data_IF_282403203816
#
_entry.id   IF_282403203816
#
_cell.length_a   1.000
_cell.length_b   1.000
_cell.length_c   1.000
_cell.angle_alpha   90.00
_cell.angle_beta   90.00
_cell.angle_gamma   90.00
#
_symmetry.space_group_name_H-M   'P 1'
#
loop_
_entity.id
_entity.type
_entity.pdbx_description
1 polymer ?
#
# COMPACT_ATOMS: atom_id res chain seq x y z
N UNK A 1 7.69 -16.30 -10.57
CA UNK A 1 7.32 -15.20 -9.50
C UNK A 1 8.41 -14.10 -8.97
N UNK A 2 7.45 -12.94 -8.84
CA UNK A 2 8.61 -11.86 -8.40
C UNK A 2 7.96 -11.18 -6.62
N UNK A 3 9.50 -11.06 -6.45
CA UNK A 3 9.79 -10.64 -4.84
C UNK A 3 9.27 -9.15 -4.63
N UNK A 4 8.15 -8.71 -4.20
CA UNK A 4 7.70 -7.47 -4.07
C UNK A 4 8.31 -6.79 -2.97
N UNK A 5 8.75 -5.75 -2.19
CA UNK A 5 9.43 -5.98 -1.03
C UNK A 5 8.53 -3.77 -0.81
N UNK A 6 8.05 -3.52 -0.27
CA UNK A 6 7.57 -2.01 0.42
C UNK A 6 8.50 -1.86 1.49
N UNK A 7 9.45 -0.77 2.05
CA UNK A 7 9.94 -0.34 3.16
C UNK A 7 9.08 0.92 3.07
N UNK A 8 8.44 0.59 3.82
CA UNK A 8 7.66 1.71 5.28
C UNK A 8 8.61 2.05 6.47
N UNK A 9 7.71 3.04 7.59
CA UNK A 9 8.48 3.43 8.30
C UNK A 9 8.61 3.21 9.38
N UNK A 10 7.76 1.88 9.43
CA UNK A 10 6.89 1.02 10.63
C UNK A 10 7.54 -0.60 10.19
N UNK A 11 6.92 -0.86 8.76
CA UNK A 11 7.27 -1.97 8.56
C UNK A 11 7.90 -2.24 7.03
N UNK A 12 8.78 -3.66 7.06
CA UNK A 12 9.05 -3.43 5.32
C UNK A 12 8.20 -4.96 5.39
N UNK A 13 7.34 -4.88 4.21
CA UNK A 13 6.43 -5.91 3.75
C UNK A 13 7.34 -6.37 2.58
N UNK A 14 7.42 -7.86 2.56
CA UNK A 14 7.61 -8.72 1.11
C UNK A 14 6.76 -9.52 0.97
N UNK A 15 6.45 -10.29 -0.20
CA UNK A 15 5.84 -11.00 -0.71
C UNK A 15 6.42 -11.91 -1.80
N UNK A 16 6.20 -12.98 -2.13
CA UNK A 16 6.43 -13.56 -3.66
C UNK A 16 5.03 -13.38 -4.34
N UNK A 17 4.77 -12.60 -5.52
CA UNK A 17 3.27 -12.51 -6.39
C UNK A 17 3.48 -13.06 -7.23
N UNK A 18 2.57 -14.19 -7.58
CA UNK A 18 2.53 -14.90 -9.07
C UNK A 18 1.10 -14.70 -9.76
N UNK A 19 1.34 -14.31 -11.23
CA UNK A 19 0.00 -13.71 -11.95
C UNK A 19 -0.60 -15.80 -11.98
N UNK A 20 -2.18 -15.86 -11.96
CA UNK A 20 -2.53 -17.20 -12.76
C UNK A 20 -3.05 -16.96 -14.21
N UNK A 21 -3.58 -17.71 -14.63
CA UNK A 21 -3.77 -18.07 -15.77
C UNK A 21 -4.94 -17.26 -16.25
N UNK A 22 -5.79 -16.38 -15.16
CA UNK A 22 -6.78 -15.55 -15.33
C UNK A 22 -6.30 -14.13 -15.28
N UNK A 23 -5.24 -13.97 -14.99
CA UNK A 23 -4.27 -12.42 -15.04
C UNK A 23 -4.55 -11.65 -13.16
N UNK A 24 -4.94 -12.62 -12.22
CA UNK A 24 -5.12 -12.26 -10.87
C UNK A 24 -3.81 -13.05 -10.35
N UNK A 25 -3.00 -11.36 -9.61
CA UNK A 25 -1.92 -11.24 -8.60
C UNK A 25 -2.50 -11.97 -7.58
N UNK A 26 -1.91 -12.88 -6.89
CA UNK A 26 -1.84 -13.83 -5.87
C UNK A 26 -0.55 -14.06 -4.88
N UNK A 27 -0.53 -13.66 -3.75
CA UNK A 27 0.49 -13.70 -2.86
C UNK A 27 0.89 -15.19 -2.17
N UNK A 28 1.91 -16.16 -2.39
CA UNK A 28 1.59 -17.24 -1.56
C UNK A 28 2.53 -17.30 -0.32
N UNK A 29 3.34 -16.05 -0.54
CA UNK A 29 3.95 -15.78 0.71
C UNK A 29 3.90 -14.51 1.08
N UNK A 30 3.90 -13.70 2.48
CA UNK A 30 4.02 -12.43 2.69
C UNK A 30 4.46 -12.61 4.06
N UNK A 31 5.74 -11.22 3.90
CA UNK A 31 6.52 -11.17 5.66
C UNK A 31 6.19 -10.16 5.76
N UNK A 32 6.17 -9.78 7.07
CA UNK A 32 6.05 -8.28 7.58
C UNK A 32 7.94 -8.46 8.63
N UNK A 33 8.44 -7.23 8.08
CA UNK A 33 9.86 -7.30 9.08
C UNK A 33 9.65 -5.82 9.96
N UNK A 34 9.63 -5.46 10.95
CA UNK A 34 10.09 -4.34 11.72
C UNK A 34 11.07 -3.13 10.78
N UNK A 35 11.01 -2.26 10.93
CA UNK A 35 11.96 -1.19 10.52
C UNK A 35 12.43 -0.30 11.59
N UNK A 36 14.04 -1.30 11.55
CA UNK A 36 14.58 -0.85 12.72
C UNK A 36 15.54 0.16 11.89
N UNK A 37 15.73 1.48 12.80
CA UNK A 37 17.01 2.08 12.55
C UNK A 37 18.39 1.49 13.02
N UNK A 38 19.33 1.57 12.19
CA UNK A 38 20.57 1.21 12.09
C UNK A 38 21.24 -0.45 12.01
N UNK A 39 19.89 -0.95 11.52
CA UNK A 39 20.27 -2.67 11.27
C UNK A 39 20.59 -2.98 10.19
N UNK A 40 21.43 -4.06 10.01
CA UNK A 40 22.44 -3.93 8.77
C UNK A 40 21.30 -4.95 7.92
N UNK A 41 21.87 -4.70 6.58
CA UNK A 41 21.54 -5.59 5.23
C UNK A 41 21.58 -7.07 5.48
N UNK A 42 22.84 -6.94 6.14
CA UNK A 42 23.01 -8.80 6.27
C UNK A 42 22.01 -9.20 7.10
N UNK A 43 21.46 -8.47 8.41
CA UNK A 43 20.55 -8.86 9.38
C UNK A 43 19.76 -9.12 8.65
N UNK A 44 18.68 -7.73 7.83
CA UNK A 44 17.67 -8.43 6.92
C UNK A 44 17.46 -9.46 6.15
N UNK A 45 18.55 -9.40 5.10
CA UNK A 45 19.05 -10.36 4.44
C UNK A 45 18.66 -12.36 4.93
N UNK A 46 19.09 -12.08 6.39
CA UNK A 46 19.14 -13.82 7.13
C UNK A 46 17.79 -13.67 7.54
N UNK A 47 17.17 -12.91 7.83
CA UNK A 47 15.27 -12.80 8.41
C UNK A 47 14.69 -12.76 6.99
N UNK A 48 14.94 -12.50 6.02
CA UNK A 48 14.24 -12.97 4.40
C UNK A 48 14.66 -14.15 4.16
N UNK A 49 15.24 -14.44 4.23
CA UNK A 49 15.90 -16.27 3.88
C UNK A 49 15.74 -16.85 4.74
N UNK A 50 14.99 -17.02 6.01
CA UNK A 50 14.80 -17.85 6.78
C UNK A 50 13.21 -17.68 6.83
N UNK A 51 12.23 -16.60 6.76
CA UNK A 51 11.09 -16.55 6.50
C UNK A 51 10.40 -16.62 5.25
N UNK A 52 11.55 -16.99 3.43
CA UNK A 52 11.17 -17.72 2.59
C UNK A 52 11.69 -19.18 2.86
N UNK A 53 12.42 -19.54 3.49
CA UNK A 53 12.71 -21.01 3.42
C UNK A 53 11.62 -22.01 4.39
N UNK A 54 10.90 -20.99 5.45
CA UNK A 54 10.03 -21.44 6.14
C UNK A 54 8.53 -21.64 5.29
N UNK A 55 8.75 -20.83 4.10
CA UNK A 55 7.29 -20.90 3.18
C UNK A 55 7.61 -21.72 2.14
N UNK A 56 8.87 -22.98 2.21
CA UNK A 56 9.21 -23.36 1.20
C UNK A 56 9.81 -22.56 0.04
N UNK A 57 10.30 -21.52 -0.08
CA UNK A 57 10.62 -21.11 -1.40
C UNK A 57 12.07 -21.10 -0.87
N UNK A 58 12.69 -20.97 -2.48
CA UNK A 58 14.13 -21.21 -2.49
C UNK A 58 14.50 -19.80 -3.05
N UNK A 59 15.82 -19.50 -2.29
CA UNK A 59 16.56 -17.97 -3.31
C UNK A 59 16.47 -18.91 -5.20
N UNK A 60 16.86 -17.53 -5.61
CA UNK A 60 16.49 -17.94 -6.95
C UNK A 60 15.14 -18.65 -8.26
N UNK A 61 14.15 -18.90 -6.80
CA UNK A 61 12.93 -19.27 -7.46
C UNK A 61 12.56 -17.88 -8.59
N UNK A 62 12.64 -16.19 -8.22
CA UNK A 62 12.03 -15.42 -8.21
C UNK A 62 12.77 -15.12 -9.79
N UNK A 63 11.81 -14.53 -10.68
CA UNK A 63 12.35 -14.00 -12.06
C UNK A 63 12.84 -12.70 -12.08
N UNK A 64 12.53 -12.04 -10.94
CA UNK A 64 13.49 -10.31 -10.29
C UNK A 64 12.50 -9.93 -9.48
N UNK A 65 12.89 -8.75 -8.91
CA UNK A 65 12.80 -8.15 -7.82
C UNK A 65 11.88 -6.57 -7.58
N UNK A 66 11.14 -6.10 -6.92
CA UNK A 66 10.69 -4.64 -7.46
C UNK A 66 10.60 -3.85 -6.19
N UNK A 67 10.65 -3.18 -6.13
CA UNK A 67 10.48 -2.37 -4.36
C UNK A 67 10.01 -0.89 -4.39
N UNK A 68 9.21 -0.49 -3.37
CA UNK A 68 9.04 0.45 -3.04
C UNK A 68 9.38 1.21 -1.71
N UNK A 69 10.12 2.47 -1.89
CA UNK A 69 10.75 2.84 -0.56
C UNK A 69 9.91 4.39 -0.17
N UNK A 70 9.80 4.56 1.15
CA UNK A 70 9.63 5.78 1.98
C UNK A 70 10.57 5.96 2.90
N UNK A 71 11.76 5.29 2.77
CA UNK A 71 12.78 5.40 4.03
C UNK A 71 14.12 5.24 3.08
N UNK A 72 14.46 6.54 2.53
CA UNK A 72 15.47 6.39 1.69
C UNK A 72 16.94 5.59 2.04
N UNK A 73 17.17 5.87 3.40
CA UNK A 73 17.91 5.40 3.85
C UNK A 73 18.35 3.77 4.22
N UNK A 74 17.39 2.87 4.36
CA UNK A 74 17.25 1.25 3.73
C UNK A 74 16.72 1.12 2.12
N UNK A 75 16.45 1.97 1.30
CA UNK A 75 16.49 1.41 0.16
C UNK A 75 17.81 0.86 -0.46
N UNK A 76 18.99 1.26 -0.54
CA UNK A 76 20.04 0.50 -1.09
C UNK A 76 20.38 -0.61 -0.32
N UNK A 77 20.12 -0.96 0.90
CA UNK A 77 20.43 -1.98 1.47
C UNK A 77 19.27 -3.24 1.45
N UNK A 78 18.27 -2.65 1.23
CA UNK A 78 17.23 -3.87 0.66
C UNK A 78 17.01 -4.23 -0.37
N UNK A 79 17.73 -3.27 -1.27
CA UNK A 79 17.81 -3.96 -3.02
C UNK A 79 18.83 -4.59 -2.99
N UNK A 80 19.66 -4.55 -2.26
CA UNK A 80 21.45 -5.27 -2.38
C UNK A 80 20.86 -6.67 -1.92
N UNK A 81 19.58 -6.67 -0.82
CA UNK A 81 19.20 -8.20 -0.27
C UNK A 81 18.29 -8.32 -1.47
N UNK A 82 17.67 -7.91 -2.27
CA UNK A 82 16.93 -8.36 -2.66
C UNK A 82 17.27 -8.61 -4.70
N UNK A 83 18.61 -8.08 -4.77
CA UNK A 83 19.47 -8.82 -5.55
C UNK A 83 19.94 -9.74 -5.59
N UNK A 84 20.34 -10.18 -4.16
CA UNK A 84 21.48 -11.56 -3.82
C UNK A 84 20.43 -12.37 -3.60
N UNK A 85 19.01 -12.21 -3.55
CA UNK A 85 18.07 -13.60 -3.31
C UNK A 85 17.45 -13.58 -5.20
N UNK A 86 17.17 -13.03 -5.49
CA UNK A 86 16.50 -12.95 -6.82
C UNK A 86 17.87 -13.05 -8.30
N UNK A 87 19.12 -12.46 -8.01
CA UNK A 87 20.22 -12.45 -9.10
C UNK A 87 19.89 -11.62 -10.08
N UNK A 88 19.30 -11.09 -10.13
CA UNK A 88 18.73 -9.42 -10.90
C UNK A 88 18.92 -8.28 -10.02
N UNK A 89 18.73 -7.35 -10.97
CA UNK A 89 18.78 -5.93 -10.47
C UNK A 89 17.32 -5.70 -10.15
N UNK A 90 17.02 -5.28 -8.88
CA UNK A 90 15.65 -5.12 -9.03
C UNK A 90 14.93 -4.07 -9.24
N UNK A 91 14.15 -3.73 -9.98
CA UNK A 91 13.09 -2.37 -10.22
C UNK A 91 13.04 -1.91 -9.40
N UNK A 92 13.03 -0.46 -8.94
CA UNK A 92 12.88 0.72 -8.25
C UNK A 92 12.05 1.52 -8.40
N UNK A 93 10.97 1.78 -8.02
CA UNK A 93 10.03 2.77 -8.02
C UNK A 93 10.31 3.82 -7.52
N UNK A 94 10.02 5.22 -8.34
CA UNK A 94 10.38 6.06 -8.37
C UNK A 94 8.96 7.10 -9.14
N UNK A 95 8.71 8.54 -8.34
CA UNK A 95 8.02 9.58 -9.48
C UNK A 95 8.07 9.27 -11.00
N UNK A 96 9.42 8.98 -11.51
CA UNK A 96 9.63 8.77 -13.34
C UNK A 96 9.54 7.37 -13.61
N UNK A 97 9.27 6.40 -12.75
CA UNK A 97 8.50 5.20 -12.99
C UNK A 97 7.20 5.30 -14.22
N UNK A 98 7.70 4.32 -14.79
CA UNK A 98 6.00 3.72 -16.11
C UNK A 98 4.97 3.61 -14.71
N UNK A 99 3.82 4.43 -14.51
CA UNK A 99 2.96 4.09 -13.27
C UNK A 99 1.40 4.11 -14.04
N UNK A 100 1.23 4.50 -15.47
CA UNK A 100 0.47 4.59 -16.50
C UNK A 100 -0.88 6.09 -15.71
N UNK A 101 -0.26 6.94 -15.23
CA UNK A 101 -0.24 7.43 -14.67
C UNK A 101 0.07 9.01 -15.23
N UNK A 102 -0.51 10.08 -14.98
CA UNK A 102 0.03 11.61 -15.53
C UNK A 102 0.32 12.21 -13.81
N UNK A 103 1.27 12.33 -13.71
CA UNK A 103 1.08 12.79 -12.42
C UNK A 103 1.46 14.50 -12.53
N UNK A 104 -0.22 15.15 -11.87
CA UNK A 104 0.01 16.79 -11.83
C UNK A 104 -0.40 17.52 -10.26
N UNK A 105 1.48 17.04 -9.83
CA UNK A 105 1.69 17.79 -8.62
C UNK A 105 2.25 18.63 -8.34
N UNK A 106 2.63 20.02 -7.70
CA UNK A 106 3.82 20.62 -7.37
C UNK A 106 4.81 20.51 -7.53
N UNK A 107 5.11 19.11 -6.67
CA UNK A 107 5.95 18.41 -6.60
C UNK A 107 6.01 17.04 -6.81
N UNK A 108 6.04 16.50 -7.73
CA UNK A 108 6.37 15.22 -8.01
C UNK A 108 7.24 14.39 -7.24
N UNK A 109 8.27 14.63 -7.11
CA UNK A 109 9.18 14.17 -6.87
C UNK A 109 9.04 13.67 -4.97
N UNK A 110 8.48 14.43 -4.19
CA UNK A 110 7.77 14.22 -2.98
C UNK A 110 6.72 13.42 -2.64
N UNK A 111 6.06 12.84 -3.62
CA UNK A 111 4.77 12.04 -3.16
C UNK A 111 4.98 10.66 -2.90
N UNK A 112 4.77 10.10 -1.58
CA UNK A 112 5.10 9.02 -1.15
C UNK A 112 4.85 7.71 -2.50
N UNK A 113 5.95 7.06 -2.56
CA UNK A 113 6.39 6.04 -3.82
C UNK A 113 4.77 4.60 -3.90
N UNK A 114 4.34 4.65 -2.23
CA UNK A 114 3.19 3.43 -1.85
C UNK A 114 2.16 4.00 -2.32
N UNK A 115 1.62 5.56 -2.19
CA UNK A 115 0.85 6.19 -2.71
C UNK A 115 0.47 5.86 -4.33
N UNK A 116 1.62 6.33 -4.82
CA UNK A 116 1.64 5.89 -6.57
C UNK A 116 1.69 4.33 -6.97
N UNK A 117 2.50 3.65 -5.77
CA UNK A 117 2.06 2.06 -6.19
C UNK A 117 0.57 1.36 -6.22
N UNK A 118 -0.10 2.19 -4.99
CA UNK A 118 -1.39 2.12 -4.69
C UNK A 118 -2.38 2.60 -5.88
N UNK A 119 -2.14 4.06 -6.19
CA UNK A 119 -2.94 4.29 -7.07
C UNK A 119 -3.05 3.97 -8.85
N UNK A 120 -1.90 3.57 -8.83
CA UNK A 120 -1.38 3.07 -10.29
C UNK A 120 -2.30 1.56 -10.58
N UNK A 121 -2.41 1.17 -9.27
CA UNK A 121 -3.15 -0.09 -9.43
C UNK A 121 -4.46 -0.32 -8.95
N UNK A 122 -5.02 0.50 -8.28
CA UNK A 122 -6.62 0.65 -8.19
C UNK A 122 -7.08 1.18 -9.95
N UNK A 123 -6.40 2.52 -10.65
CA UNK A 123 -6.74 3.20 -11.84
C UNK A 123 -6.38 1.97 -12.48
N UNK A 124 -5.86 0.97 -12.96
CA UNK A 124 -5.57 -0.57 -13.40
C UNK A 124 -6.87 -0.58 -13.34
N UNK A 125 -7.59 -1.30 -12.28
CA UNK A 125 -8.43 -2.26 -12.33
C UNK A 125 -10.05 -2.07 -11.62
N UNK A 126 -9.86 -0.65 -11.48
CA UNK A 126 -11.37 -0.15 -11.12
C UNK A 126 -11.62 0.73 -12.15
N UNK A 127 -13.12 0.87 -11.86
CA UNK A 127 -13.68 2.23 -12.30
C UNK A 127 -13.00 3.53 -12.25
N UNK A 128 -12.71 4.21 -12.82
CA UNK A 128 -11.85 5.86 -12.91
C UNK A 128 -13.50 7.01 -12.77
N UNK A 129 -13.53 7.81 -11.93
CA UNK A 129 -12.10 8.24 -10.92
C UNK A 129 -11.86 6.97 -9.63
N UNK A 130 -10.89 6.86 -9.24
CA UNK A 130 -10.77 6.20 -8.28
C UNK A 130 -9.89 6.74 -6.75
N UNK A 131 -10.04 6.38 -6.01
CA UNK A 131 -10.00 7.37 -4.31
C UNK A 131 -9.39 5.86 -3.71
N UNK A 132 -7.53 6.00 -3.66
CA UNK A 132 -7.44 5.00 -2.92
C UNK A 132 -7.07 5.52 -1.15
N UNK A 133 -7.40 4.44 -0.27
CA UNK A 133 -7.56 4.96 1.27
C UNK A 133 -6.02 3.64 1.91
N UNK A 134 -4.98 4.39 2.16
CA UNK A 134 -4.41 3.25 3.23
C UNK A 134 -4.33 4.00 4.20
N UNK A 135 -4.83 2.69 5.09
CA UNK A 135 -4.84 3.27 6.95
C UNK A 135 -3.21 2.48 7.24
N UNK A 136 -2.58 3.11 7.49
CA UNK A 136 -1.24 2.67 7.79
C UNK A 136 -0.66 3.47 9.10
N UNK A 137 0.47 3.97 9.27
CA UNK A 137 0.88 4.97 10.36
C UNK A 137 0.28 6.42 10.27
N UNK A 138 0.16 6.31 8.88
CA UNK A 138 -0.66 7.73 8.08
C UNK A 138 -2.08 6.90 7.75
N UNK A 139 -2.98 7.60 7.61
CA UNK A 139 -4.12 7.53 6.69
C UNK A 139 -4.05 8.56 5.68
N UNK A 140 -3.89 8.07 4.05
CA UNK A 140 -3.23 8.40 3.20
C UNK A 140 -4.16 8.45 2.15
N UNK A 141 -5.01 9.47 1.67
CA UNK A 141 -6.25 9.58 0.17
C UNK A 141 -5.18 9.71 -0.74
N UNK A 142 -5.48 8.90 -1.73
CA UNK A 142 -4.78 9.51 -3.53
C UNK A 142 -5.87 9.37 -4.15
N UNK A 143 -6.14 10.27 -5.18
CA UNK A 143 -7.62 10.26 -6.31
C UNK A 143 -6.29 10.19 -7.34
N UNK A 144 -6.72 9.27 -8.05
CA UNK A 144 -6.75 9.58 -9.56
C UNK A 144 -8.38 9.87 -10.50
N UNK A 145 -8.19 11.17 -11.04
CA UNK A 145 -9.38 11.35 -11.63
C UNK A 145 -9.64 10.21 -13.06
N UNK A 146 -10.89 11.03 -13.76
CA UNK A 146 -11.40 10.19 -14.79
C UNK A 146 -10.42 9.97 -15.98
N UNK A 147 -9.45 11.14 -16.59
CA UNK A 147 -8.34 11.27 -17.09
C UNK A 147 -6.93 10.65 -17.11
N UNK A 148 -7.01 9.39 -15.93
CA UNK A 148 -5.57 8.74 -15.26
C UNK A 148 -4.79 10.12 -14.65
N UNK A 149 -4.91 11.36 -14.34
CA UNK A 149 -4.14 12.11 -13.46
C UNK A 149 -4.55 11.68 -12.10
N UNK A 150 -3.09 11.65 -11.71
CA UNK A 150 -2.77 11.22 -10.08
C UNK A 150 -2.93 13.16 -9.34
N UNK A 151 -3.92 13.44 -9.29
CA UNK A 151 -4.30 14.41 -8.66
C UNK A 151 -3.73 14.94 -7.16
N UNK A 152 -3.33 13.81 -6.23
CA UNK A 152 -2.43 14.29 -5.26
C UNK A 152 -3.59 13.39 -3.89
N UNK A 153 -4.03 14.25 -2.97
CA UNK A 153 -5.20 13.75 -2.14
C UNK A 153 -4.83 14.83 -0.78
N UNK A 154 -4.92 13.71 0.94
CA UNK A 154 -5.44 14.39 1.61
C UNK A 154 -4.29 13.05 2.49
N UNK A 155 -3.80 13.54 3.69
CA UNK A 155 -2.96 13.03 4.62
C UNK A 155 -3.55 13.19 6.22
N UNK A 156 -4.33 12.24 6.69
CA UNK A 156 -4.45 12.45 8.27
C UNK A 156 -3.87 11.54 8.96
N UNK A 157 -3.71 12.07 10.08
CA UNK A 157 -3.13 10.89 11.29
C UNK A 157 -3.73 9.37 11.17
N UNK A 158 -2.99 8.31 11.60
CA UNK A 158 -3.48 7.16 11.14
C UNK A 158 -3.98 6.62 12.77
N UNK A 159 -4.79 5.53 12.37
CA UNK A 159 -5.45 4.99 13.52
C UNK A 159 -5.00 5.24 14.73
N UNK A 160 -3.88 4.36 15.05
CA UNK A 160 -3.36 3.64 16.16
C UNK A 160 -2.57 4.87 16.70
N UNK A 161 -2.00 5.86 15.46
CA UNK A 161 -1.45 7.42 16.12
C UNK A 161 -2.35 8.14 17.23
N UNK A 162 -3.66 7.91 16.35
CA UNK A 162 -4.70 8.86 17.38
C UNK A 162 -5.23 7.84 18.43
N UNK A 163 -5.15 6.94 18.29
CA UNK A 163 -5.79 6.60 19.56
C UNK A 163 -4.54 6.48 20.84
N UNK A 164 -2.88 6.18 20.06
CA UNK A 164 -2.04 7.01 21.15
C UNK A 164 -2.15 8.24 21.72
N UNK A 165 -2.45 8.71 20.76
CA UNK A 165 -2.15 10.67 21.31
C UNK A 165 -2.39 10.90 22.40
N UNK A 166 -3.20 10.59 23.10
CA UNK A 166 -3.81 11.06 24.19
C UNK A 166 -3.86 10.46 25.16
N UNK A 167 -2.87 8.80 25.27
CA UNK A 167 -2.19 7.99 26.49
C UNK A 167 -0.95 8.82 26.53
N UNK A 168 -0.22 8.70 25.71
CA UNK A 168 1.38 10.02 25.51
C UNK A 168 1.11 11.44 26.55
N UNK A 169 0.26 11.58 26.39
CA UNK A 169 0.28 12.98 26.79
C UNK A 169 -0.87 13.11 28.13
N UNK A 170 -1.19 12.07 28.74
CA UNK A 170 -2.11 12.04 30.04
C UNK A 170 -2.03 11.21 30.87
N UNK A 171 -1.44 11.11 32.08
CA UNK A 171 -1.04 10.34 33.01
C UNK A 171 -2.50 9.33 34.08
N UNK A 172 -3.54 9.65 33.19
CA UNK A 172 -4.99 8.76 34.19
C UNK A 172 -5.00 8.12 32.45
N UNK A 173 -4.87 7.87 30.85
CA UNK A 173 -5.93 7.23 29.77
C UNK A 173 -4.90 5.81 29.90
N UNK A 174 -5.63 4.87 30.00
CA UNK A 174 -5.12 3.64 29.84
C UNK A 174 -4.52 3.35 28.31
N UNK A 175 -3.89 2.34 27.96
CA UNK A 175 -3.59 1.72 26.55
C UNK A 175 -4.85 1.21 26.17
N UNK A 176 -4.90 1.40 25.07
CA UNK A 176 -6.27 0.77 24.46
C UNK A 176 -5.96 -0.12 23.44
N UNK A 177 -5.93 -1.56 23.68
CA UNK A 177 -6.02 -1.97 22.18
C UNK A 177 -6.97 -1.89 20.87
N UNK A 178 -6.76 -2.25 19.61
CA UNK A 178 -7.24 -1.25 18.60
C UNK A 178 -8.49 -3.01 18.04
N UNK A 179 -9.73 -2.65 18.29
CA UNK A 179 -10.90 -3.02 17.80
C UNK A 179 -12.03 -2.80 16.95
N UNK A 180 -12.61 -3.06 16.18
CA UNK A 180 -13.84 -2.93 15.66
C UNK A 180 -14.79 -2.75 16.75
N UNK A 181 -15.16 -1.43 17.17
CA UNK A 181 -16.26 -1.21 18.25
C UNK A 181 -17.61 -1.81 17.77
N UNK A 182 -18.11 -2.31 18.48
CA UNK A 182 -19.71 -2.93 18.54
C UNK A 182 -20.65 -1.47 18.51
N UNK A 183 -20.49 -0.43 19.01
CA UNK A 183 -21.08 0.55 19.31
C UNK A 183 -20.61 1.55 19.74
N UNK A 184 -21.08 2.56 18.76
CA UNK A 184 -20.37 4.13 18.87
C UNK A 184 -20.08 4.92 20.11
N UNK A 185 -21.06 4.72 20.86
CA UNK A 185 -21.61 5.23 22.22
C UNK A 185 -20.35 4.05 23.12
N UNK A 186 -19.17 4.97 23.14
CA UNK A 186 -18.42 3.95 24.46
C UNK A 186 -18.78 4.00 25.98
N UNK A 187 -19.13 3.65 26.75
CA UNK A 187 -19.89 3.47 28.11
C UNK A 187 -18.20 3.26 29.22
N UNK A 188 -17.03 2.85 28.35
CA UNK A 188 -15.73 2.98 29.72
C UNK A 188 -15.11 4.07 28.89
N UNK A 189 -13.93 4.52 29.62
CA UNK A 189 -12.97 5.46 29.18
C UNK A 189 -12.02 4.84 27.85
N UNK A 190 -12.16 3.68 28.33
CA UNK A 190 -11.40 2.78 26.76
C UNK A 190 -12.19 2.23 25.68
N UNK A 191 -13.65 2.33 25.98
CA UNK A 191 -14.55 2.60 25.07
C UNK A 191 -14.70 3.08 24.15
N UNK A 192 -14.60 4.66 24.72
CA UNK A 192 -14.82 5.91 24.23
C UNK A 192 -13.42 6.43 23.39
N UNK A 193 -12.64 5.83 23.69
CA UNK A 193 -10.83 6.03 23.23
C UNK A 193 -10.88 5.16 21.74
N UNK A 194 -11.73 3.71 21.89
CA UNK A 194 -11.43 2.94 21.34
C UNK A 194 -12.37 3.19 19.56
N UNK A 195 -13.89 4.21 20.43
CA UNK A 195 -15.26 4.36 19.22
C UNK A 195 -14.48 5.60 18.65
N UNK A 196 -13.66 6.29 19.17
CA UNK A 196 -13.21 7.92 18.71
C UNK A 196 -12.32 7.69 17.77
N UNK A 197 -11.22 6.69 18.02
CA UNK A 197 -10.17 6.27 17.04
C UNK A 197 -10.79 5.63 15.65
N UNK A 198 -11.79 4.84 16.21
CA UNK A 198 -11.85 3.65 14.84
C UNK A 198 -13.20 4.35 14.38
N UNK A 199 -14.47 4.60 14.86
CA UNK A 199 -15.50 5.08 14.26
C UNK A 199 -15.34 6.76 13.76
N UNK A 200 -14.39 7.30 14.64
CA UNK A 200 -13.87 8.46 13.64
C UNK A 200 -13.16 8.39 12.73
N UNK A 201 -12.42 7.75 12.16
CA UNK A 201 -11.80 6.90 11.34
C UNK A 201 -12.22 6.68 10.00
N UNK A 202 -13.47 6.13 10.37
CA UNK A 202 -14.69 5.54 9.34
C UNK A 202 -15.07 6.48 9.00
N UNK A 203 -15.66 7.78 9.89
CA UNK A 203 -16.30 8.74 9.51
C UNK A 203 -15.54 10.02 8.72
N UNK A 204 -14.05 9.77 9.23
CA UNK A 204 -13.25 10.97 8.42
C UNK A 204 -12.89 10.00 7.11
N UNK A 205 -13.32 8.97 6.35
CA UNK A 205 -13.32 7.92 5.13
C UNK A 205 -14.16 8.89 4.90
N UNK A 206 -15.39 8.54 4.99
CA UNK A 206 -16.87 8.69 4.12
C UNK A 206 -17.15 10.47 4.29
N UNK A 207 -16.66 11.23 5.19
CA UNK A 207 -16.28 12.45 4.90
C UNK A 207 -15.34 13.08 4.05
N UNK A 208 -14.50 12.76 3.73
CA UNK A 208 -13.33 13.09 3.18
C UNK A 208 -13.72 12.61 1.48
N UNK A 209 -14.19 11.48 1.54
CA UNK A 209 -14.75 10.97 0.37
C UNK A 209 -15.85 11.96 -0.48
N UNK A 210 -16.68 12.00 0.34
CA UNK A 210 -17.68 13.00 0.25
C UNK A 210 -17.38 14.58 -0.32
N UNK A 211 -16.68 14.75 0.36
CA UNK A 211 -15.74 16.46 -0.41
C UNK A 211 -14.94 15.93 -1.45
N UNK A 212 -14.18 14.96 -1.67
CA UNK A 212 -13.53 15.04 -2.97
C UNK A 212 -14.96 14.57 -3.94
N UNK A 213 -15.57 13.65 -3.92
CA UNK A 213 -16.43 13.90 -4.97
C UNK A 213 -17.20 14.73 -5.56
N UNK A 214 -17.24 15.79 -4.22
CA UNK A 214 -18.26 16.99 -4.40
C UNK A 214 -17.59 18.16 -5.41
N UNK A 215 -15.48 17.62 -5.54
CA UNK A 215 -14.74 18.36 -5.77
C UNK A 215 -14.51 18.12 -7.08
N UNK A 216 -14.78 16.70 -7.27
CA UNK A 216 -14.58 16.34 -8.88
C UNK A 216 -15.93 16.33 -9.57
N UNK A 217 -16.98 16.49 -8.99
CA UNK A 217 -17.94 16.61 -9.31
C UNK A 217 -18.63 15.23 -10.14
N UNK A 218 -18.04 14.17 -9.58
CA UNK A 218 -18.42 12.62 -9.92
C UNK A 218 -18.22 11.67 -8.90
N UNK A 219 -18.99 10.52 -8.78
CA UNK A 219 -18.95 10.10 -7.41
C UNK A 219 -17.45 9.19 -8.07
N UNK A 220 -16.49 8.57 -7.11
CA UNK A 220 -15.24 7.71 -6.86
C UNK A 220 -15.45 6.54 -6.54
N UNK A 221 -14.81 5.39 -7.04
CA UNK A 221 -14.49 4.17 -6.74
C UNK A 221 -13.81 3.87 -5.81
N UNK A 222 -13.67 3.99 -4.65
CA UNK A 222 -13.06 3.75 -3.62
C UNK A 222 -12.59 2.84 -3.01
N UNK A 223 -11.11 2.47 -3.02
CA UNK A 223 -10.42 1.15 -2.70
C UNK A 223 -9.24 1.55 -0.95
N UNK A 224 -9.91 0.80 -0.21
CA UNK A 224 -9.48 0.73 1.15
C UNK A 224 -8.54 -0.01 0.93
N UNK A 225 -7.31 -0.17 1.43
CA UNK A 225 -6.18 -0.94 2.03
C UNK A 225 -5.36 -0.72 3.34
N UNK A 226 -4.04 -1.02 3.75
CA UNK A 226 -3.57 -0.97 4.61
C UNK A 226 -3.86 -1.49 5.91
N UNK A 227 -2.70 -2.17 6.86
CA UNK A 227 -2.72 -2.90 7.87
C UNK A 227 -3.83 -2.75 9.16
N UNK A 228 -4.81 -1.52 9.18
CA UNK A 228 -5.94 -0.89 10.22
C UNK A 228 -6.59 -0.73 9.39
N UNK A 229 -6.78 -1.23 8.12
CA UNK A 229 -8.15 -0.73 6.98
C UNK A 229 -9.34 -1.72 7.49
N UNK A 230 -8.86 -3.00 8.10
CA UNK A 230 -9.78 -4.41 8.58
C UNK A 230 -10.91 -3.48 9.96
N UNK A 231 -9.92 -3.09 10.77
CA UNK A 231 -10.98 -2.29 12.20
C UNK A 231 -11.99 -1.44 11.33
N UNK A 232 -12.05 -0.63 10.42
CA UNK A 232 -12.13 0.35 10.17
C UNK A 232 -13.53 0.34 9.06
N UNK A 233 -13.10 -0.78 8.20
CA UNK A 233 -13.80 -0.48 6.92
C UNK A 233 -15.38 -1.03 7.19
N UNK A 234 -15.69 -2.38 8.43
CA UNK A 234 -17.03 -2.31 8.74
C UNK A 234 -18.00 -1.36 8.98
N UNK A 235 -17.40 -0.04 9.43
CA UNK A 235 -17.68 1.01 9.85
C UNK A 235 -18.43 2.26 8.92
N UNK A 236 -17.69 1.73 7.81
CA UNK A 236 -17.60 2.85 6.90
C UNK A 236 -18.96 2.79 5.92
N UNK A 237 -19.79 3.82 5.70
CA UNK A 237 -21.29 3.81 5.14
C UNK A 237 -21.25 4.32 3.60
N UNK A 238 -19.53 4.72 3.38
CA UNK A 238 -19.33 4.73 1.41
C UNK A 238 -19.16 3.49 0.75
N UNK A 239 -19.68 3.16 -0.17
CA UNK A 239 -19.85 2.27 -0.46
C UNK A 239 -18.24 2.23 -1.01
N UNK A 240 -17.23 0.86 -1.02
CA UNK A 240 -16.22 0.93 -1.02
C UNK A 240 -15.54 -0.88 -1.42
N UNK A 241 -14.22 -0.97 -1.85
CA UNK A 241 -13.81 -1.98 -1.77
C UNK A 241 -12.51 -2.49 -0.94
N UNK A 242 -12.43 -3.42 -0.06
CA UNK A 242 -11.38 -3.46 0.56
C UNK A 242 -10.37 -4.91 0.39
N UNK A 243 -9.22 -4.21 -0.10
CA UNK A 243 -7.99 -4.79 -0.72
C UNK A 243 -6.62 -4.85 0.28
N UNK A 244 -5.91 -5.51 0.70
CA UNK A 244 -5.36 -5.71 1.61
C UNK A 244 -4.05 -5.23 0.87
N UNK A 245 -3.93 -6.52 -0.78
CA UNK A 245 -2.82 -6.64 -0.61
C UNK A 245 -2.46 -5.58 -2.16
N UNK A 246 -3.10 -4.38 -2.01
CA UNK A 246 -3.43 -3.40 -3.11
C UNK A 246 -1.56 -2.78 -3.47
N UNK A 247 -0.73 -3.00 -2.55
CA UNK A 247 0.56 -2.15 -2.59
C UNK A 247 1.16 -3.15 -3.36
N UNK A 248 1.47 -4.48 -3.19
CA UNK A 248 1.57 -5.83 -3.51
C UNK A 248 1.45 -5.81 -4.96
N UNK A 249 0.27 -6.18 -5.07
CA UNK A 249 -0.17 -6.10 -6.40
C UNK A 249 0.01 -4.99 -7.35
N UNK A 250 0.11 -3.73 -6.56
CA UNK A 250 1.08 -2.34 -7.07
C UNK A 250 2.03 -2.58 -7.98
N UNK A 251 2.93 -3.05 -6.64
CA UNK A 251 4.10 -3.21 -7.11
C UNK A 251 4.33 -4.55 -8.36
N UNK A 252 3.67 -5.35 -8.35
CA UNK A 252 3.61 -6.56 -9.36
C UNK A 252 3.72 -6.08 -10.75
N UNK A 253 2.42 -5.36 -10.81
CA UNK A 253 2.06 -4.12 -12.48
C UNK A 253 2.74 -3.48 -12.31
N UNK A 254 3.79 -2.56 -11.75
CA UNK A 254 4.91 -2.02 -12.25
C UNK A 254 6.23 -2.80 -12.13
N UNK A 255 6.23 -3.72 -11.87
CA UNK A 255 7.45 -4.37 -12.13
C UNK A 255 7.15 -4.97 -13.83
N UNK A 256 5.77 -5.25 -14.31
CA UNK A 256 5.52 -5.37 -15.61
C UNK A 256 5.96 -4.77 -16.17
N UNK A 257 5.63 -3.10 -16.09
CA UNK A 257 5.59 -2.34 -16.87
C UNK A 257 7.11 -1.54 -17.00
N UNK A 258 7.61 -1.62 -15.98
CA UNK A 258 9.10 -1.20 -16.06
C UNK A 258 10.19 -2.31 -16.03
N UNK A 259 10.39 -3.27 -16.01
CA UNK A 259 11.19 -4.34 -16.24
C UNK A 259 11.24 -4.60 -17.56
N UNK A 260 9.95 -4.13 -18.51
CA UNK A 260 10.32 -5.01 -20.01
C UNK A 260 10.93 -3.89 -20.98
N UNK A 261 11.55 -2.23 -20.34
CA UNK A 261 12.21 -1.65 -20.86
C UNK A 261 13.39 -1.96 -21.15
N UNK A 262 13.92 -3.21 -21.52
CA UNK A 262 15.10 -3.54 -21.74
C UNK A 262 15.24 -4.46 -22.45
N UNK A 263 14.15 -5.23 -23.25
CA UNK A 263 13.86 -6.28 -24.06
C UNK A 263 12.37 -5.54 -24.59
N UNK A 264 12.56 -5.34 -26.00
CA UNK A 264 11.01 -4.72 -27.05
C UNK A 264 10.34 -5.71 -27.77
N UNK A 265 9.45 -6.27 -26.46
CA UNK A 265 8.55 -7.23 -27.86
C UNK A 265 7.16 -7.91 -26.63
N UNK A 266 7.30 -7.64 -25.68
CA UNK A 266 6.77 -7.94 -24.56
C UNK A 266 5.41 -7.16 -24.11
N UNK A 267 5.38 -5.51 -24.31
CA UNK A 267 4.33 -4.80 -23.56
C UNK A 267 3.34 -4.66 -24.99
N UNK A 268 2.81 -4.85 -25.86
CA UNK A 268 2.21 -5.11 -27.02
C UNK A 268 0.34 -6.55 -26.50
N UNK A 269 0.95 -7.22 -25.89
CA UNK A 269 -0.06 -8.23 -24.72
C UNK A 269 -0.59 -7.65 -23.54
N UNK A 270 -0.34 -7.20 -22.72
CA UNK A 270 -0.62 -6.74 -21.67
C UNK A 270 -1.37 -5.53 -21.38
N UNK A 271 -1.68 -4.55 -22.81
CA UNK A 271 -2.65 -3.71 -23.19
C UNK A 271 -3.69 -4.52 -23.60
N UNK A 272 -3.40 -5.22 -24.47
CA UNK A 272 -4.94 -6.06 -25.53
C UNK A 272 -5.36 -7.09 -24.10
N UNK A 273 -4.78 -7.42 -22.91
CA UNK A 273 -5.48 -8.23 -22.07
C UNK A 273 -5.97 -7.43 -21.27
N UNK A 274 -6.01 -6.39 -20.54
CA UNK A 274 -6.89 -5.26 -19.77
C UNK A 274 -7.70 -4.66 -20.47
N UNK A 275 -7.97 -4.63 -21.85
CA UNK A 275 -9.07 -4.12 -22.42
C UNK A 275 -10.24 -5.19 -22.26
N UNK A 276 -9.80 -6.68 -21.90
CA UNK A 276 -11.04 -7.80 -21.84
C UNK A 276 -11.03 -8.24 -20.07
N UNK A 277 -10.93 -7.50 -19.30
CA UNK A 277 -11.20 -8.07 -17.89
C UNK A 277 -12.26 -7.03 -17.04
N UNK A 278 -13.26 -5.73 -18.21
CA UNK A 278 -13.76 -5.39 -18.06
C UNK A 278 -14.94 -5.76 -18.20
#
# INVERSE_FOLDING_TARGET
MILTVDIGNTAICAADMEQDGRGKYTARFTARMDTVPGRSAGAYLAELRELLAEAGIRAGAFRGAVLSSVVPALEEQLRGCARTLTGTEPVVITSKSDTGLTIDLAEPDKVGRDRLVAAAWAAACFPLPVLTVDMGTATTFSVVDADRVFRGGVNAPGVATGLQAPTDRTAQLPAVELETPRHVIGRTTAGCMRSGAVAGAAALVDGITARIEAELGEPVTLVMTGGLARYVEPLCAHPHIYDPDVLLKGLTLLYERNAGRTCGETCKLLVAFLANIC
#
